data_IF_119410716942
#
_entry.id   IF_119410716942
#
_cell.length_a   1.000
_cell.length_b   1.000
_cell.length_c   1.000
_cell.angle_alpha   90.00
_cell.angle_beta   90.00
_cell.angle_gamma   90.00
#
_symmetry.space_group_name_H-M   'P 1'
#
loop_
_entity.id
_entity.type
_entity.pdbx_description
1 polymer ?
#
# COMPACT_ATOMS: atom_id res chain seq x y z
N UNK A 1 12.34 -12.40 24.74
CA UNK A 1 10.93 -11.47 25.05
C UNK A 1 9.65 -12.68 24.54
N UNK A 2 8.67 -12.19 25.48
CA UNK A 2 7.10 -12.99 25.30
C UNK A 2 6.48 -12.82 23.68
N UNK A 3 6.42 -13.57 23.55
CA UNK A 3 5.96 -13.19 22.32
C UNK A 3 4.84 -11.86 21.80
N UNK A 4 4.52 -11.44 20.96
CA UNK A 4 3.90 -10.03 20.45
C UNK A 4 2.40 -10.94 20.13
N UNK A 5 1.60 -9.67 21.61
CA UNK A 5 0.06 -9.98 21.62
C UNK A 5 -0.82 -9.45 20.15
N UNK A 6 -0.85 -9.89 18.81
CA UNK A 6 -0.86 -9.50 17.54
C UNK A 6 -2.43 -8.78 17.47
N UNK A 7 -3.19 -9.38 18.56
CA UNK A 7 -4.66 -8.96 18.84
C UNK A 7 -4.43 -7.59 19.29
N UNK A 8 -3.95 -7.75 20.33
CA UNK A 8 -3.90 -6.36 21.25
C UNK A 8 -3.42 -5.35 20.07
N UNK A 9 -1.89 -5.73 19.51
CA UNK A 9 -1.61 -4.79 19.02
C UNK A 9 -2.73 -4.02 17.36
N UNK A 10 -3.00 -4.99 16.74
CA UNK A 10 -4.02 -4.88 15.98
C UNK A 10 -5.29 -4.13 16.27
N UNK A 11 -5.95 -4.43 17.47
CA UNK A 11 -7.31 -3.38 18.16
C UNK A 11 -6.50 -2.07 18.42
N UNK A 12 -5.33 -2.13 18.61
CA UNK A 12 -4.69 -0.57 19.58
C UNK A 12 -4.41 0.09 17.61
N UNK A 13 -3.52 -0.35 17.02
CA UNK A 13 -3.86 0.13 15.61
C UNK A 13 -4.91 0.50 14.86
N UNK A 14 -5.38 -0.42 15.10
CA UNK A 14 -7.54 0.27 14.06
C UNK A 14 -8.14 1.65 15.47
N UNK A 15 -8.07 1.23 16.34
CA UNK A 15 -8.09 2.84 17.70
C UNK A 15 -6.93 3.89 16.96
N UNK A 16 -6.00 3.76 16.56
CA UNK A 16 -4.77 5.11 16.68
C UNK A 16 -5.23 5.49 14.82
N UNK A 17 -5.49 4.21 13.69
CA UNK A 17 -5.86 4.84 12.73
C UNK A 17 -7.40 5.62 12.61
N UNK A 18 -8.44 5.14 13.23
CA UNK A 18 -9.66 5.82 13.23
C UNK A 18 -9.29 7.50 14.24
N UNK A 19 -8.47 7.64 15.14
CA UNK A 19 -8.38 8.80 15.96
C UNK A 19 -7.09 10.02 14.48
N UNK A 20 -6.68 9.01 13.85
CA UNK A 20 -5.69 10.13 12.94
C UNK A 20 -6.43 10.77 11.65
N UNK A 21 -7.38 9.28 11.29
CA UNK A 21 -8.75 10.13 10.17
C UNK A 21 -9.36 11.15 10.99
N UNK A 22 -9.61 11.38 12.26
CA UNK A 22 -9.99 12.59 12.68
C UNK A 22 -9.45 13.64 12.78
N UNK A 23 -8.25 13.81 12.67
CA UNK A 23 -7.34 14.63 12.43
C UNK A 23 -7.27 15.33 11.07
N UNK A 24 -7.06 14.25 10.46
CA UNK A 24 -7.54 14.60 8.44
C UNK A 24 -9.02 15.39 8.21
N UNK A 25 -9.76 14.61 8.86
CA UNK A 25 -11.22 14.73 8.42
C UNK A 25 -11.27 16.68 8.74
N UNK A 26 -10.71 16.91 9.96
CA UNK A 26 -10.61 18.02 10.66
C UNK A 26 -10.10 19.59 9.76
N UNK A 27 -8.66 18.91 9.19
CA UNK A 27 -7.63 19.35 8.34
C UNK A 27 -8.08 20.07 7.02
N UNK A 28 -9.03 19.31 6.47
CA UNK A 28 -9.50 19.70 5.54
C UNK A 28 -10.51 21.43 5.32
N UNK A 29 -10.21 22.72 4.90
CA UNK A 29 -10.52 23.90 4.86
C UNK A 29 -12.13 23.93 4.59
N UNK A 30 -13.15 24.11 5.42
CA UNK A 30 -13.89 24.48 5.62
C UNK A 30 -14.21 26.10 4.05
N UNK A 31 -15.06 25.68 3.43
CA UNK A 31 -15.31 26.39 2.46
C UNK A 31 -15.50 28.38 2.36
N UNK A 32 -14.97 28.40 3.79
CA UNK A 32 -15.56 30.06 4.67
C UNK A 32 -13.73 30.54 4.90
N UNK A 33 -12.93 29.61 4.88
CA UNK A 33 -11.35 30.06 5.54
C UNK A 33 -10.51 30.70 4.06
N UNK A 34 -10.81 32.82 4.00
CA UNK A 34 -9.81 33.23 3.31
C UNK A 34 -9.15 33.66 3.77
N UNK A 35 -8.47 33.14 4.78
CA UNK A 35 -7.14 33.88 6.00
C UNK A 35 -6.60 33.25 6.13
N UNK A 36 -5.82 32.14 5.37
CA UNK A 36 -4.11 31.94 5.54
C UNK A 36 -3.57 32.27 4.18
N UNK A 37 -2.47 32.50 3.98
CA UNK A 37 -0.95 32.27 2.80
C UNK A 37 -0.53 31.22 3.13
N UNK A 38 -1.17 29.99 3.63
CA UNK A 38 -0.05 29.26 3.48
C UNK A 38 -0.44 28.07 2.00
N UNK A 39 1.08 27.64 1.85
CA UNK A 39 0.90 27.17 0.12
C UNK A 39 0.54 25.94 0.83
N UNK A 40 -0.75 24.80 0.27
CA UNK A 40 -0.90 23.75 0.49
C UNK A 40 0.25 22.45 0.60
N UNK A 41 0.64 22.86 0.01
CA UNK A 41 2.27 21.60 0.41
C UNK A 41 2.69 22.02 1.80
N UNK A 42 2.32 23.48 2.72
CA UNK A 42 3.22 23.49 3.83
C UNK A 42 2.36 22.74 4.65
N UNK A 43 1.02 22.76 4.53
CA UNK A 43 -0.46 22.74 5.18
C UNK A 43 0.00 21.23 5.51
N UNK A 44 0.36 20.46 4.56
CA UNK A 44 0.50 18.71 4.35
C UNK A 44 1.46 18.23 5.07
N UNK A 45 2.54 18.77 4.78
CA UNK A 45 3.72 18.56 6.10
C UNK A 45 3.21 18.71 7.47
N UNK A 46 2.26 19.57 7.40
CA UNK A 46 1.64 19.60 9.36
C UNK A 46 1.18 18.85 9.57
N UNK A 47 0.19 18.49 8.71
CA UNK A 47 -0.82 17.22 9.14
C UNK A 47 -0.09 16.17 9.50
N UNK A 48 0.71 15.45 8.64
CA UNK A 48 1.64 14.62 8.60
C UNK A 48 2.34 14.01 9.35
N UNK A 49 3.09 15.13 9.99
CA UNK A 49 3.82 15.25 11.18
C UNK A 49 2.98 15.46 12.57
N UNK A 50 1.94 16.56 12.84
CA UNK A 50 0.46 16.02 13.54
C UNK A 50 -0.14 14.95 14.01
N UNK A 51 -0.31 14.03 12.83
CA UNK A 51 -0.63 12.56 12.58
C UNK A 51 0.05 11.80 13.55
N UNK A 52 1.92 11.63 12.31
CA UNK A 52 2.71 10.80 13.03
C UNK A 52 2.80 10.92 14.19
N UNK A 53 3.23 12.37 15.02
CA UNK A 53 3.54 12.49 16.48
C UNK A 53 2.74 11.83 17.10
N UNK A 54 1.16 11.94 16.97
CA UNK A 54 0.36 11.54 17.97
C UNK A 54 0.22 9.72 18.06
N UNK A 55 0.55 9.20 16.58
CA UNK A 55 0.58 7.63 16.50
C UNK A 55 1.85 7.25 17.29
N UNK A 56 3.18 7.73 16.94
CA UNK A 56 4.72 7.56 17.85
C UNK A 56 4.41 7.47 19.04
N UNK A 57 4.13 8.93 19.70
CA UNK A 57 3.67 9.01 21.40
C UNK A 57 3.25 7.83 21.66
N UNK A 58 1.97 7.74 21.23
CA UNK A 58 1.22 6.46 21.45
C UNK A 58 1.79 5.16 21.64
N UNK A 59 2.25 4.91 20.08
CA UNK A 59 3.06 3.71 19.90
C UNK A 59 4.35 3.23 21.18
N UNK A 60 4.67 4.49 21.62
CA UNK A 60 6.11 4.35 22.47
C UNK A 60 6.06 4.41 23.74
N UNK A 61 4.91 4.81 24.29
CA UNK A 61 3.99 4.94 25.57
C UNK A 61 3.59 3.19 26.23
N UNK A 62 2.92 2.82 25.14
CA UNK A 62 2.55 1.47 24.71
C UNK A 62 3.29 0.21 24.82
N UNK A 63 4.22 0.30 23.71
CA UNK A 63 5.43 -0.26 23.31
C UNK A 63 6.53 0.06 23.71
N UNK A 64 6.83 0.47 24.76
CA UNK A 64 8.34 1.29 24.49
C UNK A 64 9.43 0.47 24.10
N UNK A 65 9.59 -1.24 23.79
CA UNK A 65 10.34 -1.76 23.76
C UNK A 65 10.49 -2.09 21.52
N UNK A 66 9.58 -1.49 21.15
CA UNK A 66 9.40 -1.95 19.52
C UNK A 66 9.97 -0.55 19.18
N UNK A 67 10.60 -0.43 17.89
CA UNK A 67 11.07 0.55 16.62
C UNK A 67 9.85 0.84 16.28
N UNK A 68 10.25 1.89 15.91
CA UNK A 68 9.55 2.58 15.06
C UNK A 68 9.89 3.41 13.83
N UNK A 69 9.56 2.98 12.52
CA UNK A 69 9.61 3.30 11.24
C UNK A 69 8.92 4.49 10.61
N UNK A 70 8.60 5.63 10.87
CA UNK A 70 7.60 6.57 9.96
C UNK A 70 8.34 7.43 8.92
N UNK A 71 7.20 7.49 8.18
CA UNK A 71 7.68 8.61 7.21
C UNK A 71 8.06 9.65 7.45
N UNK A 72 7.87 10.38 8.52
CA UNK A 72 7.97 11.84 8.70
C UNK A 72 9.47 12.17 9.52
N UNK A 73 9.75 10.62 9.94
CA UNK A 73 11.18 10.65 11.26
C UNK A 73 12.00 9.71 10.59
N UNK A 74 11.98 9.49 9.36
CA UNK A 74 13.10 8.63 8.43
C UNK A 74 14.07 9.04 8.47
N UNK A 75 14.89 7.92 8.99
CA UNK A 75 16.48 8.41 9.26
C UNK A 75 17.08 7.38 8.50
N UNK A 76 17.60 7.74 7.65
CA UNK A 76 18.69 6.57 6.97
C UNK A 76 19.82 6.01 7.74
N UNK A 77 19.98 6.44 8.36
CA UNK A 77 20.98 5.65 9.56
C UNK A 77 20.45 4.61 10.61
N UNK A 78 19.53 4.71 10.02
CA UNK A 78 18.40 3.70 10.95
C UNK A 78 17.65 2.78 10.03
N UNK A 79 18.20 1.85 9.32
CA UNK A 79 17.64 1.40 8.32
C UNK A 79 16.62 -0.16 9.41
N UNK A 80 15.43 -0.56 8.67
CA UNK A 80 14.93 -1.18 8.70
C UNK A 80 15.30 -2.68 9.66
N UNK A 81 15.24 -2.97 10.84
CA UNK A 81 16.33 -4.33 11.47
C UNK A 81 15.00 -5.39 11.53
N UNK A 82 15.37 -6.49 12.40
CA UNK A 82 14.78 -7.51 12.61
C UNK A 82 14.29 -7.89 13.40
N UNK A 83 14.10 -6.57 14.64
CA UNK A 83 13.20 -5.82 15.73
C UNK A 83 11.90 -5.91 15.33
N UNK A 84 10.79 -6.41 16.49
CA UNK A 84 9.32 -5.88 16.44
C UNK A 84 9.26 -4.21 16.22
N UNK A 85 8.94 -3.73 14.64
CA UNK A 85 8.82 -2.41 14.25
C UNK A 85 7.48 -2.08 14.05
N UNK A 86 6.79 -1.05 14.29
CA UNK A 86 5.73 -0.13 13.48
C UNK A 86 6.18 0.12 12.79
N UNK A 87 5.45 0.66 11.56
CA UNK A 87 5.77 0.73 10.11
C UNK A 87 4.76 1.77 10.00
N UNK A 88 4.94 3.05 9.65
CA UNK A 88 4.00 3.88 9.80
C UNK A 88 4.06 5.26 8.17
N UNK A 89 2.97 5.28 7.86
CA UNK A 89 2.59 6.47 6.70
C UNK A 89 1.35 7.04 7.23
N UNK A 90 1.59 8.28 7.90
CA UNK A 90 0.10 8.99 8.35
C UNK A 90 -0.46 9.69 7.47
N UNK A 91 -0.01 9.71 6.37
CA UNK A 91 -0.99 9.97 5.22
C UNK A 91 -0.40 9.56 3.44
N UNK A 92 -0.76 8.25 3.39
CA UNK A 92 -0.55 7.82 1.87
C UNK A 92 -1.41 8.58 1.21
N UNK A 93 -0.73 8.57 -0.14
CA UNK A 93 -1.36 9.71 -0.75
C UNK A 93 -1.50 11.11 -0.45
N UNK A 94 -0.91 11.56 0.16
CA UNK A 94 -0.49 13.12 0.25
C UNK A 94 -0.74 13.99 -1.07
N UNK A 95 -0.55 13.72 -2.35
CA UNK A 95 -1.14 14.52 -3.29
C UNK A 95 -2.85 14.32 -3.38
N UNK A 96 -3.03 13.73 -3.34
CA UNK A 96 -4.98 12.92 -3.32
C UNK A 96 -5.81 13.85 -2.15
N UNK A 97 -4.95 13.95 -0.74
CA UNK A 97 -5.30 14.98 0.18
C UNK A 97 -5.35 16.33 -0.14
N UNK A 98 -4.38 16.80 -0.65
CA UNK A 98 -4.27 17.94 -1.31
C UNK A 98 -4.97 18.70 -1.94
N UNK A 99 -5.28 17.98 -3.15
CA UNK A 99 -6.50 17.68 -3.76
C UNK A 99 -8.08 17.54 -3.87
N UNK A 100 -7.80 17.18 -2.53
CA UNK A 100 -9.22 16.61 -1.93
C UNK A 100 -9.65 15.40 -2.99
N UNK A 101 -9.35 14.84 -3.76
CA UNK A 101 -9.46 13.62 -4.47
C UNK A 101 -9.56 12.23 -3.05
N UNK A 102 -10.81 11.63 -2.71
CA UNK A 102 -11.14 10.66 -1.61
C UNK A 102 -10.15 9.24 -1.76
N UNK A 103 -9.01 9.85 -2.38
CA UNK A 103 -8.24 8.55 -1.85
C UNK A 103 -6.86 8.34 -1.47
N UNK A 104 -6.82 8.99 0.20
CA UNK A 104 -6.13 9.39 0.72
C UNK A 104 -5.83 8.01 2.22
N UNK A 105 -4.99 7.77 2.77
CA UNK A 105 -5.19 6.89 4.06
C UNK A 105 -4.08 7.04 4.76
N UNK A 106 -4.74 6.74 6.30
CA UNK A 106 -3.24 6.15 7.19
C UNK A 106 -3.05 4.89 6.79
N UNK A 107 -1.86 4.79 7.05
CA UNK A 107 -1.42 3.30 6.88
C UNK A 107 -0.46 2.73 8.01
N UNK A 108 -0.69 1.65 8.87
CA UNK A 108 -0.32 1.48 9.91
C UNK A 108 0.10 -0.53 9.90
N UNK A 109 1.07 -0.45 10.31
CA UNK A 109 2.00 -2.04 9.86
C UNK A 109 2.34 -2.11 11.44
N UNK A 110 3.03 -3.43 11.49
CA UNK A 110 3.84 -3.93 12.66
C UNK A 110 4.52 -4.69 11.57
N UNK A 111 5.92 -5.13 11.92
CA UNK A 111 6.56 -6.27 11.35
C UNK A 111 7.70 -6.92 12.45
N UNK A 112 7.85 -8.25 11.91
CA UNK A 112 8.34 -8.94 13.05
C UNK A 112 9.79 -9.60 11.74
N UNK A 113 11.00 -9.85 12.41
CA UNK A 113 11.94 -9.92 11.16
C UNK A 113 11.58 -9.70 10.03
N UNK A 114 10.95 -8.16 9.60
CA UNK A 114 11.00 -7.49 8.89
C UNK A 114 9.48 -8.11 7.74
N UNK A 115 9.22 -9.23 8.58
CA UNK A 115 8.10 -9.66 7.87
C UNK A 115 5.97 -8.94 8.17
N UNK A 116 5.76 -8.27 7.42
CA UNK A 116 4.59 -7.80 7.89
C UNK A 116 3.68 -9.05 8.27
N UNK A 117 3.21 -8.12 9.83
CA UNK A 117 2.06 -9.72 10.78
C UNK A 117 0.67 -8.88 11.10
N UNK A 118 1.17 -7.61 11.50
CA UNK A 118 -0.14 -6.75 11.61
C UNK A 118 -0.25 -5.75 10.30
N UNK A 119 -1.59 -5.26 9.86
CA UNK A 119 -1.79 -4.62 9.07
C UNK A 119 -3.24 -3.75 9.39
N UNK A 120 -2.95 -2.64 8.84
CA UNK A 120 -4.54 -1.48 9.14
C UNK A 120 -4.34 -0.37 8.10
N UNK A 121 -5.34 -0.29 7.12
CA UNK A 121 -5.02 0.73 6.45
C UNK A 121 -6.56 1.77 6.51
N UNK A 122 -6.96 2.91 6.70
CA UNK A 122 -8.23 3.63 7.23
C UNK A 122 -8.05 4.68 6.04
N UNK A 123 -9.32 4.86 5.14
CA UNK A 123 -9.39 6.12 4.20
C UNK A 123 -10.60 6.64 5.20
N UNK A 124 -10.02 8.15 5.58
CA UNK A 124 -11.41 8.64 6.62
C UNK A 124 -12.35 9.73 5.72
N UNK A 125 -11.90 9.80 4.67
CA UNK A 125 -12.32 10.63 3.63
C UNK A 125 -14.17 8.89 3.15
N UNK A 126 -13.91 8.25 2.54
CA UNK A 126 -14.98 6.89 3.07
C UNK A 126 -15.54 6.61 4.11
N UNK A 127 -14.20 6.37 5.07
CA UNK A 127 -14.54 5.38 6.35
C UNK A 127 -14.67 4.27 6.31
N UNK A 128 -13.63 3.87 5.05
CA UNK A 128 -13.25 2.70 4.48
C UNK A 128 -12.16 2.12 5.37
N UNK A 129 -12.09 0.80 6.37
CA UNK A 129 -11.57 0.54 7.33
C UNK A 129 -10.87 -0.99 6.63
N UNK A 130 -9.41 -1.06 6.31
CA UNK A 130 -8.91 -2.62 5.92
C UNK A 130 -8.32 -3.25 6.93
N UNK A 131 -8.21 -4.64 7.14
CA UNK A 131 -7.24 -4.58 8.69
C UNK A 131 -7.03 -6.02 8.60
N UNK A 132 -5.85 -6.57 8.94
CA UNK A 132 -5.47 -8.36 8.49
C UNK A 132 -4.22 -8.21 9.84
N UNK A 133 -4.33 -9.99 10.26
CA UNK A 133 -3.61 -10.34 11.43
C UNK A 133 -3.18 -11.53 10.83
N UNK A 134 -1.85 -11.80 10.52
CA UNK A 134 -1.24 -12.73 10.07
C UNK A 134 -1.63 -13.80 10.22
N UNK A 135 -2.50 -14.91 9.24
CA UNK A 135 -3.27 -16.35 9.80
C UNK A 135 -4.55 -16.57 10.55
N UNK A 136 -5.17 -14.95 10.38
CA UNK A 136 -6.57 -14.61 10.35
C UNK A 136 -7.32 -14.08 9.58
N UNK A 137 -6.73 -13.86 8.27
CA UNK A 137 -7.44 -13.59 7.56
C UNK A 137 -7.64 -11.65 7.42
N UNK A 138 -7.95 -11.36 6.13
CA UNK A 138 -8.41 -10.26 6.00
C UNK A 138 -9.71 -9.59 6.42
N UNK A 139 -9.87 -8.08 6.69
CA UNK A 139 -11.63 -7.72 6.82
C UNK A 139 -11.34 -5.91 6.69
N UNK A 140 -12.42 -6.37 5.26
CA UNK A 140 -13.24 -4.70 5.66
C UNK A 140 -14.02 -4.60 6.60
N UNK A 141 -13.88 -3.16 6.97
CA UNK A 141 -14.81 -2.30 8.01
C UNK A 141 -15.18 -3.37 9.04
N UNK A 142 -13.91 -4.28 9.57
CA UNK A 142 -13.72 -5.10 10.59
C UNK A 142 -15.11 -6.43 10.20
N UNK A 143 -15.68 -6.54 9.63
CA UNK A 143 -16.78 -7.63 10.03
C UNK A 143 -16.75 -8.53 8.41
N UNK A 144 -16.35 -7.64 7.15
CA UNK A 144 -16.28 -8.22 5.73
C UNK A 144 -15.91 -8.81 5.68
N UNK A 145 -15.17 -10.31 5.28
CA UNK A 145 -14.08 -10.72 4.97
C UNK A 145 -13.71 -10.70 3.48
N UNK A 146 -12.35 -10.78 3.55
CA UNK A 146 -12.12 -10.30 1.54
C UNK A 146 -11.61 -11.59 1.50
N UNK A 147 -11.63 -11.93 0.06
CA UNK A 147 -11.73 -10.90 -1.31
C UNK A 147 -13.42 -10.55 -1.05
N UNK A 148 -13.62 -9.50 -1.32
CA UNK A 148 -15.20 -8.93 -1.69
C UNK A 148 -16.49 -10.15 -2.21
N UNK A 149 -15.77 -10.55 -3.37
CA UNK A 149 -16.69 -11.71 -3.67
C UNK A 149 -16.51 -12.94 -3.32
N UNK A 150 -15.88 -13.50 -2.21
CA UNK A 150 -15.82 -14.66 -1.30
C UNK A 150 -15.40 -16.00 -2.63
N UNK A 151 -16.49 -16.68 -2.27
CA UNK A 151 -16.08 -17.97 -3.32
C UNK A 151 -16.73 -17.60 -4.62
N UNK A 152 -17.27 -16.52 -5.18
CA UNK A 152 -17.07 -15.86 -6.21
C UNK A 152 -16.36 -15.49 -7.17
N UNK A 153 -15.25 -15.50 -6.36
CA UNK A 153 -13.46 -14.65 -7.29
C UNK A 153 -13.71 -15.47 -8.11
N UNK A 154 -13.47 -15.24 -9.80
CA UNK A 154 -13.16 -15.66 -10.71
C UNK A 154 -11.47 -16.31 -10.77
N UNK A 155 -10.98 -17.34 -11.57
CA UNK A 155 -9.51 -17.72 -11.65
C UNK A 155 -8.52 -16.46 -12.67
N UNK A 156 -7.26 -16.13 -12.38
CA UNK A 156 -7.28 -14.99 -13.05
C UNK A 156 -6.50 -15.95 -14.14
N UNK A 157 -6.80 -15.55 -15.41
CA UNK A 157 -6.70 -15.66 -16.70
C UNK A 157 -6.01 -15.18 -17.84
N UNK A 158 -4.83 -14.20 -17.41
CA UNK A 158 -4.00 -13.59 -18.17
C UNK A 158 -3.99 -11.99 -18.12
N UNK A 159 -3.46 -11.37 -18.67
CA UNK A 159 -3.25 -9.69 -18.61
C UNK A 159 -4.29 -9.49 -19.39
N UNK A 160 -4.45 -9.56 -20.60
CA UNK A 160 -6.09 -9.39 -21.23
C UNK A 160 -7.21 -9.26 -20.62
N UNK A 161 -7.55 -9.81 -19.44
CA UNK A 161 -8.69 -10.25 -18.80
C UNK A 161 -8.66 -8.40 -17.40
N UNK A 162 -6.68 -8.06 -17.30
CA UNK A 162 -6.87 -8.14 -15.74
C UNK A 162 -7.13 -6.58 -15.94
N UNK A 163 -7.28 -5.91 -14.53
CA UNK A 163 -7.91 -4.99 -14.48
C UNK A 163 -6.70 -4.29 -13.28
N UNK A 164 -5.22 -3.32 -14.04
CA UNK A 164 -4.09 -3.24 -13.24
C UNK A 164 -3.98 -1.73 -12.47
N UNK A 165 -3.45 -1.39 -11.21
CA UNK A 165 -3.07 -0.48 -10.99
C UNK A 165 -1.39 -0.11 -11.65
N UNK A 166 -1.48 0.88 -11.80
CA UNK A 166 0.68 1.91 -11.77
C UNK A 166 0.07 3.14 -10.91
N UNK A 167 1.66 3.36 -11.10
CA UNK A 167 1.65 4.80 -10.61
C UNK A 167 3.00 5.63 -11.23
N UNK A 168 2.61 6.86 -11.53
CA UNK A 168 4.00 7.72 -12.12
C UNK A 168 5.01 7.70 -11.35
N UNK A 169 5.20 7.92 -9.80
CA UNK A 169 5.98 8.28 -9.14
C UNK A 169 6.67 9.36 -8.74
N UNK A 170 7.54 9.92 -7.79
CA UNK A 170 7.81 11.10 -7.61
C UNK A 170 8.97 11.31 -9.05
N UNK A 171 9.83 10.40 -9.08
CA UNK A 171 11.02 10.95 -10.06
C UNK A 171 10.53 10.82 -11.70
N UNK A 172 10.37 12.00 -12.31
CA UNK A 172 10.07 12.33 -13.69
C UNK A 172 11.19 12.13 -14.77
N UNK A 173 12.78 11.43 -14.31
CA UNK A 173 13.27 11.86 -15.12
C UNK A 173 14.37 10.09 -15.01
N UNK A 174 15.08 9.65 -15.60
CA UNK A 174 16.65 8.59 -15.29
C UNK A 174 15.73 7.73 -15.50
N UNK A 175 16.49 6.03 -15.31
CA UNK A 175 16.23 5.15 -15.28
C UNK A 175 14.81 4.12 -15.07
N UNK A 176 14.30 4.62 -13.58
CA UNK A 176 12.93 4.27 -13.02
C UNK A 176 11.74 4.59 -13.86
N UNK A 177 12.03 6.15 -14.27
CA UNK A 177 11.07 6.99 -15.48
C UNK A 177 11.04 6.06 -16.56
N UNK A 178 12.14 6.04 -16.91
CA UNK A 178 11.86 5.75 -18.59
C UNK A 178 11.94 3.82 -18.87
N UNK A 179 12.05 3.05 -17.66
CA UNK A 179 11.91 1.94 -17.09
C UNK A 179 10.01 1.77 -16.88
N UNK A 180 9.32 2.47 -15.65
CA UNK A 180 8.06 2.86 -15.82
C UNK A 180 7.41 2.93 -17.59
N UNK A 181 7.78 4.40 -17.93
CA UNK A 181 6.88 4.42 -19.36
C UNK A 181 7.25 3.53 -20.13
N UNK A 182 8.25 3.17 -20.69
CA UNK A 182 8.02 1.68 -21.80
C UNK A 182 7.60 0.64 -21.12
N UNK A 183 7.43 0.00 -19.84
CA UNK A 183 6.31 -0.90 -19.44
C UNK A 183 4.92 -0.63 -19.50
N UNK A 184 4.47 0.63 -19.38
CA UNK A 184 3.24 1.18 -19.49
C UNK A 184 2.63 1.63 -20.94
N UNK A 185 3.94 1.32 -21.54
CA UNK A 185 3.42 1.41 -23.36
C UNK A 185 3.18 0.26 -23.55
N UNK A 186 4.12 -1.13 -23.44
CA UNK A 186 4.03 -2.49 -23.33
C UNK A 186 2.71 -3.07 -22.97
N UNK A 187 2.07 -2.58 -21.65
CA UNK A 187 1.25 -3.60 -21.15
C UNK A 187 0.13 -2.89 -22.08
N UNK A 188 -0.13 -1.30 -22.58
CA UNK A 188 -1.48 -1.10 -23.02
C UNK A 188 -1.39 -0.94 -24.67
N UNK A 189 -0.27 -1.59 -25.46
CA UNK A 189 -0.14 -1.78 -26.43
C UNK A 189 -1.11 -2.98 -27.05
N UNK A 190 -1.48 -3.06 -27.96
CA UNK A 190 -2.62 -4.49 -28.75
C UNK A 190 -1.41 -5.29 -28.91
N UNK A 191 -1.88 -6.83 -28.88
CA UNK A 191 -1.09 -7.91 -29.05
C UNK A 191 -0.12 -7.68 -30.41
N UNK A 192 -1.15 -7.45 -31.59
CA UNK A 192 -0.40 -7.20 -32.91
C UNK A 192 0.29 -6.31 -32.76
N UNK A 193 0.45 -5.83 -32.18
CA UNK A 193 1.49 -4.75 -32.05
C UNK A 193 2.45 -4.41 -30.90
N UNK A 194 2.65 -6.39 -30.48
CA UNK A 194 3.79 -6.43 -29.76
C UNK A 194 3.46 -6.44 -27.81
N UNK A 195 2.18 -5.58 -27.86
CA UNK A 195 1.99 -5.83 -26.30
C UNK A 195 0.85 -6.65 -25.42
N UNK A 196 0.98 -6.42 -24.24
CA UNK A 196 -0.09 -6.93 -23.22
C UNK A 196 -1.26 -6.76 -23.54
N UNK A 197 -1.71 -5.69 -23.98
CA UNK A 197 -3.19 -5.63 -24.32
C UNK A 197 -4.01 -5.80 -22.94
N UNK A 198 -3.53 -5.06 -21.51
CA UNK A 198 -4.20 -4.71 -20.61
C UNK A 198 -5.60 -4.84 -20.26
N UNK A 199 -7.00 -5.56 -19.71
CA UNK A 199 -8.17 -4.90 -20.11
C UNK A 199 -8.43 -3.52 -19.52
N UNK A 200 -7.57 -2.63 -18.85
CA UNK A 200 -7.58 -1.36 -18.76
C UNK A 200 -6.19 -1.02 -16.91
N UNK A 201 -5.86 0.23 -17.28
CA UNK A 201 -5.23 0.25 -16.06
C UNK A 201 -5.44 1.93 -15.12
N UNK A 202 -4.98 2.01 -14.23
CA UNK A 202 -5.88 2.89 -13.05
C UNK A 202 -4.09 3.29 -12.66
N UNK A 203 -4.32 5.25 -12.05
CA UNK A 203 -3.16 5.15 -11.10
C UNK A 203 -4.37 6.20 -10.54
N UNK A 204 -4.47 5.57 -9.13
CA UNK A 204 -5.31 6.09 -7.84
C UNK A 204 -4.53 7.10 -6.70
N UNK A 205 -3.28 7.04 -6.62
CA UNK A 205 -2.35 8.25 -6.29
C UNK A 205 -2.14 7.38 -4.73
N UNK A 206 -2.59 6.37 -4.20
CA UNK A 206 -2.10 6.22 -2.76
C UNK A 206 -1.63 4.32 -3.18
N UNK A 207 -0.68 4.11 -2.58
CA UNK A 207 -0.06 2.77 -2.78
C UNK A 207 -0.64 1.36 -1.60
N UNK A 208 -0.74 2.13 -0.88
CA UNK A 208 -1.86 0.95 0.71
C UNK A 208 -3.03 0.53 0.18
N UNK A 209 -3.43 2.12 -0.56
CA UNK A 209 -5.16 1.56 -1.06
C UNK A 209 -5.41 0.75 -1.94
N UNK A 210 -4.27 0.85 -3.01
CA UNK A 210 -4.01 0.27 -4.26
C UNK A 210 -3.73 -1.48 -3.77
N UNK A 211 -3.11 -1.45 -2.93
CA UNK A 211 -2.74 -2.90 -2.50
C UNK A 211 -4.25 -3.55 -1.72
N UNK A 212 -5.22 -2.76 -0.98
CA UNK A 212 -6.19 -2.82 -0.30
C UNK A 212 -7.08 -3.14 -1.59
N UNK A 213 -7.50 -2.54 -2.85
CA UNK A 213 -8.04 -3.20 -3.90
C UNK A 213 -7.74 -4.41 -4.23
N UNK A 214 -6.31 -4.54 -4.37
CA UNK A 214 -6.19 -5.63 -5.24
C UNK A 214 -6.39 -6.81 -4.31
N UNK A 215 -6.28 -6.89 -2.72
CA UNK A 215 -6.80 -7.40 -1.47
C UNK A 215 -8.27 -7.65 -1.75
N UNK A 216 -8.96 -6.80 -2.01
CA UNK A 216 -10.33 -7.23 -2.07
C UNK A 216 -11.43 -7.15 -3.18
N UNK A 217 -10.41 -7.54 -4.28
CA UNK A 217 -10.37 -8.18 -5.66
C UNK A 217 -11.19 -6.83 -6.84
N UNK A 218 -10.94 -5.86 -6.44
CA UNK A 218 -11.43 -4.87 -7.02
C UNK A 218 -10.33 -4.49 -8.61
N UNK A 219 -9.09 -4.61 -8.28
CA UNK A 219 -7.71 -4.45 -8.50
C UNK A 219 -7.50 -5.93 -9.24
N UNK A 220 -6.68 -6.97 -10.46
CA UNK A 220 -6.34 -8.04 -10.47
C UNK A 220 -4.83 -7.86 -10.22
N UNK A 221 -4.32 -6.35 -10.25
CA UNK A 221 -2.56 -6.46 -10.10
C UNK A 221 -2.69 -5.43 -9.48
N UNK A 222 -1.41 -4.80 -9.20
CA UNK A 222 -0.88 -3.58 -8.63
C UNK A 222 0.93 -3.90 -8.88
N UNK A 223 1.47 -2.94 -9.84
CA UNK A 223 2.84 -2.67 -9.78
C UNK A 223 3.70 -1.05 -9.90
N UNK A 224 4.55 -1.20 -8.92
CA UNK A 224 4.79 -0.08 -8.42
C UNK A 224 6.74 -0.45 -7.98
N UNK A 225 7.58 0.44 -8.38
CA UNK A 225 8.73 0.43 -7.90
C UNK A 225 8.63 2.20 -7.43
N UNK A 226 9.46 2.47 -6.03
CA UNK A 226 9.69 3.59 -5.70
C UNK A 226 8.81 3.55 -4.18
N UNK A 227 7.99 2.64 -3.73
CA UNK A 227 7.44 2.40 -2.39
C UNK A 227 8.16 2.03 -1.57
N UNK A 228 7.88 2.83 -0.11
CA UNK A 228 9.08 2.55 1.08
C UNK A 228 8.37 1.49 1.81
N UNK A 229 9.04 1.17 3.08
CA UNK A 229 8.19 -0.16 4.03
C UNK A 229 6.71 0.84 4.18
N UNK A 230 6.41 1.87 4.46
CA UNK A 230 5.45 2.59 5.33
C UNK A 230 4.17 2.35 3.92
N UNK A 231 4.19 2.52 2.80
CA UNK A 231 3.35 2.58 1.61
C UNK A 231 2.67 0.93 2.07
N UNK A 232 3.28 -0.28 2.05
CA UNK A 232 3.40 -1.35 1.65
C UNK A 232 3.05 -2.17 2.95
N UNK A 233 3.54 -2.25 3.78
CA UNK A 233 3.42 -2.78 4.74
C UNK A 233 1.92 -3.28 5.70
N UNK A 234 1.26 -2.43 5.86
CA UNK A 234 -0.09 -2.54 5.97
C UNK A 234 -0.72 -3.71 5.12
N UNK A 235 -0.51 -2.76 4.02
CA UNK A 235 -1.24 -3.73 2.64
C UNK A 235 -0.95 -4.63 2.18
N UNK A 236 0.23 -5.16 2.60
CA UNK A 236 0.93 -6.39 2.08
C UNK A 236 0.17 -7.66 2.96
N UNK A 237 0.22 -7.36 4.51
CA UNK A 237 -0.69 -8.18 5.26
C UNK A 237 -1.77 -8.23 5.11
N UNK A 238 -2.76 -7.45 4.16
CA UNK A 238 -4.66 -7.32 3.69
C UNK A 238 -4.29 -8.57 2.52
N UNK A 239 -2.96 -7.94 1.69
CA UNK A 239 -3.18 -8.46 0.38
C UNK A 239 -2.89 -10.22 0.46
N UNK A 240 -2.11 -10.57 1.74
CA UNK A 240 -1.22 -11.90 1.63
C UNK A 240 -2.74 -13.04 2.36
N UNK A 241 -3.54 -12.18 3.74
CA UNK A 241 -4.27 -12.67 4.03
C UNK A 241 -5.58 -12.91 3.17
N UNK A 242 -5.83 -11.93 2.34
CA UNK A 242 -7.25 -12.42 1.33
C UNK A 242 -6.94 -13.26 0.26
N UNK A 243 -5.71 -13.99 0.39
CA UNK A 243 -5.17 -14.49 -0.34
C UNK A 243 -4.25 -14.39 -1.50
N UNK A 244 -3.82 -13.45 -1.29
CA UNK A 244 -3.06 -12.76 -2.51
C UNK A 244 -1.71 -13.06 -2.71
N UNK A 245 -0.51 -12.21 -3.53
CA UNK A 245 0.63 -12.64 -3.50
C UNK A 245 1.11 -11.64 -3.61
N UNK A 246 2.48 -11.10 -3.09
CA UNK A 246 3.48 -9.95 -3.42
C UNK A 246 4.77 -10.50 -4.16
N UNK A 247 5.15 -10.12 -5.39
CA UNK A 247 6.32 -10.57 -6.52
C UNK A 247 6.97 -9.15 -6.25
N UNK A 248 8.61 -9.55 -6.11
CA UNK A 248 9.62 -8.11 -6.54
C UNK A 248 8.76 -7.14 -7.78
N UNK A 249 8.91 -6.28 -8.28
CA UNK A 249 8.78 -5.56 -9.51
C UNK A 249 9.58 -6.10 -10.32
N UNK A 250 10.77 -6.30 -10.39
CA UNK A 250 11.52 -7.08 -11.23
C UNK A 250 11.00 -8.46 -11.77
N UNK A 251 11.12 -8.69 -13.24
CA UNK A 251 11.37 -9.79 -12.92
C UNK A 251 12.63 -11.09 -12.73
N UNK A 252 12.11 -11.78 -12.08
CA UNK A 252 12.73 -13.33 -11.69
C UNK A 252 13.06 -13.41 -10.29
N UNK A 253 12.28 -12.02 -9.51
CA UNK A 253 12.47 -12.00 -7.91
C UNK A 253 11.67 -12.56 -7.19
N UNK A 254 10.91 -13.49 -6.76
CA UNK A 254 9.78 -13.75 -6.27
C UNK A 254 9.53 -13.14 -5.05
N UNK A 255 10.56 -13.35 -4.22
CA UNK A 255 10.72 -13.31 -2.68
C UNK A 255 11.36 -11.67 -2.59
N UNK A 256 10.08 -10.67 -2.50
CA UNK A 256 9.91 -9.37 -2.45
C UNK A 256 10.27 -9.32 -1.10
N UNK A 257 11.19 -7.88 -0.71
CA UNK A 257 11.48 -7.31 0.64
C UNK A 257 10.95 -6.47 0.79
N UNK A 258 10.57 -6.67 2.34
CA UNK A 258 9.41 -5.20 2.83
C UNK A 258 10.46 -3.97 2.17
N UNK A 259 11.48 -3.55 2.55
CA UNK A 259 12.57 -2.79 1.96
C UNK A 259 12.97 -2.66 0.92
N UNK A 260 12.26 -3.63 -0.47
CA UNK A 260 12.70 -3.77 -1.03
C UNK A 260 12.37 -2.68 -2.53
N UNK A 261 11.30 -1.78 -2.12
CA UNK A 261 11.45 -0.74 -3.17
C UNK A 261 10.59 -1.05 -4.14
N UNK A 262 10.54 -2.51 -4.46
CA UNK A 262 9.92 -3.12 -5.89
C UNK A 262 8.68 -3.88 -5.98
N UNK A 263 7.17 -4.08 -6.24
CA UNK A 263 6.29 -4.71 -5.79
C UNK A 263 5.22 -4.59 -7.04
N UNK A 264 5.09 -6.27 -7.28
CA UNK A 264 4.37 -6.53 -7.87
C UNK A 264 2.92 -7.25 -7.20
N UNK A 265 1.91 -7.15 -6.83
CA UNK A 265 1.09 -7.15 -6.14
C UNK A 265 -0.14 -8.05 -7.35
N UNK A 266 -0.93 -9.34 -6.74
CA UNK A 266 -1.84 -10.06 -7.41
C UNK A 266 -2.55 -10.50 -6.44
N UNK A 267 -4.02 -10.21 -7.15
CA UNK A 267 -4.92 -10.57 -6.04
C UNK A 267 -5.01 -12.05 -5.37
N UNK A 268 -6.05 -12.60 -4.62
CA UNK A 268 -6.38 -13.88 -4.51
C UNK A 268 -6.75 -14.06 -5.53
N UNK A 269 -7.06 -15.61 -5.80
CA UNK A 269 -7.83 -16.69 -6.55
C UNK A 269 -8.10 -17.52 -6.33
N UNK A 270 -9.07 -18.25 -6.54
CA UNK A 270 -9.40 -19.79 -6.48
C UNK A 270 -8.24 -21.18 -6.60
N UNK A 271 -7.87 -21.57 -5.21
CA UNK A 271 -6.74 -22.48 -5.32
C UNK A 271 -5.05 -22.22 -6.05
N UNK A 272 -5.14 -20.67 -5.81
CA UNK A 272 -4.27 -19.69 -6.35
C UNK A 272 -3.96 -19.53 -7.91
N UNK A 273 -5.16 -20.37 -9.00
CA UNK A 273 -5.02 -20.80 -10.16
C UNK A 273 -4.69 -19.30 -10.45
N UNK A 274 -3.51 -19.34 -11.87
CA UNK A 274 -3.12 -17.72 -12.27
C UNK A 274 -2.56 -16.89 -12.02
N UNK A 275 -2.25 -16.74 -10.37
CA UNK A 275 -1.25 -16.13 -9.97
C UNK A 275 0.25 -16.28 -10.78
N UNK A 276 0.51 -17.09 -10.42
CA UNK A 276 1.82 -17.51 -10.61
C UNK A 276 2.18 -17.45 -12.50
N UNK A 277 1.69 -17.55 -13.21
CA UNK A 277 1.36 -17.40 -14.45
C UNK A 277 1.21 -15.96 -15.18
N UNK A 278 0.42 -15.19 -14.45
CA UNK A 278 0.15 -13.68 -14.55
C UNK A 278 1.15 -12.99 -14.12
N UNK A 279 2.26 -13.23 -12.98
CA UNK A 279 3.39 -12.91 -12.24
C UNK A 279 4.14 -12.55 -14.25
N UNK A 280 4.68 -13.77 -14.27
CA UNK A 280 5.36 -14.27 -15.41
C UNK A 280 5.44 -13.86 -16.52
N UNK A 281 3.76 -13.88 -16.82
CA UNK A 281 3.26 -12.80 -18.11
C UNK A 281 3.64 -11.37 -18.00
N UNK A 282 3.63 -10.99 -16.68
CA UNK A 282 3.50 -9.68 -16.70
C UNK A 282 4.69 -9.01 -16.75
N UNK A 283 5.98 -9.71 -16.17
CA UNK A 283 7.75 -9.90 -16.09
C UNK A 283 8.06 -10.05 -17.58
N UNK A 284 7.50 -10.77 -18.52
CA UNK A 284 7.75 -10.36 -19.73
C UNK A 284 7.78 -9.33 -20.47
N UNK A 285 6.62 -8.23 -20.06
CA UNK A 285 6.25 -7.14 -20.58
C UNK A 285 6.82 -5.99 -19.91
N UNK A 286 8.08 -6.00 -19.18
CA UNK A 286 8.93 -5.09 -18.05
C UNK A 286 9.87 -4.78 -18.86
N UNK A 287 10.14 -3.51 -19.38
CA UNK A 287 11.25 -2.91 -20.00
C UNK A 287 11.58 -2.14 -19.65
N UNK A 288 13.03 -3.05 -18.48
CA UNK A 288 14.19 -2.66 -18.42
C UNK A 288 14.18 -3.10 -16.80
N UNK A 289 14.57 -2.55 -15.84
CA UNK A 289 14.93 -2.92 -14.42
C UNK A 289 14.99 -1.66 -13.60
N UNK A 290 14.23 -1.63 -12.63
CA UNK A 290 13.75 -0.72 -11.57
C UNK A 290 15.13 -0.86 -10.79
N UNK A 291 15.64 0.21 -10.28
CA UNK A 291 16.87 0.92 -9.62
C UNK A 291 16.70 1.75 -8.18
N UNK A 292 15.78 1.37 -7.50
CA UNK A 292 15.42 1.66 -6.25
C UNK A 292 16.57 1.09 -5.45
#
# INVERSE_FOLDING_TARGET
MESPNLNEIHDFLVSLAVKAGDIINNALPGTNDTGSKMNSTDLVTEYDRAVENMISTSLREKYPHYEFHGEETYDPARPLTDAPTFIVDPIDGTINFVHSFPFACVSLGFALERIPTVGVVYNPSTKTLYSAIRGQGAFLNRKTRLPLKGDNVEPLSGLANALIAIEWGADRSGNNWETKLRTYEKLGKSKENGGAMVRAMRSLGSAALNLCAVADGTLDLYWEGGCWAWDVCAGWVILSEAGGIMADGNPGVWEARLDGRKYLAVRGSPNGTGQKEIVEEFWSHVQGELKY
#
